data_IF_206652338100
#
_entry.id   IF_206652338100
#
_cell.length_a   1.000
_cell.length_b   1.000
_cell.length_c   1.000
_cell.angle_alpha   90.00
_cell.angle_beta   90.00
_cell.angle_gamma   90.00
#
_symmetry.space_group_name_H-M   'P 1'
#
loop_
_entity.id
_entity.type
_entity.pdbx_description
1 polymer ?
#
# COMPACT_ATOMS: atom_id res chain seq x y z
N UNK A 1 -15.96 11.39 -16.84
CA UNK A 1 -14.86 11.62 -16.72
C UNK A 1 -14.65 13.13 -16.81
N UNK A 2 -14.37 13.90 -16.20
CA UNK A 2 -13.60 15.41 -16.61
C UNK A 2 -12.10 15.07 -17.06
N UNK A 3 -12.24 15.99 -18.53
CA UNK A 3 -10.55 16.19 -18.73
C UNK A 3 -9.53 17.35 -17.49
N UNK A 4 -10.21 17.25 -16.86
CA UNK A 4 -9.05 17.81 -16.01
C UNK A 4 -8.02 17.00 -15.02
N UNK A 5 -7.21 16.69 -15.30
CA UNK A 5 -5.93 16.41 -14.46
C UNK A 5 -5.01 17.08 -13.89
N UNK A 6 -4.71 16.96 -12.08
CA UNK A 6 -3.57 17.88 -11.06
C UNK A 6 -2.81 17.18 -11.91
N UNK A 7 -1.84 17.99 -12.12
CA UNK A 7 -0.18 17.79 -12.37
C UNK A 7 0.51 18.36 -11.07
N UNK A 8 0.26 17.57 -10.32
CA UNK A 8 1.19 18.38 -8.77
C UNK A 8 2.86 18.05 -8.96
N UNK A 9 3.63 19.12 -8.73
CA UNK A 9 4.54 19.17 -8.95
C UNK A 9 5.58 18.01 -7.66
N UNK A 10 6.80 17.19 -8.51
CA UNK A 10 7.44 16.23 -7.37
C UNK A 10 7.74 17.31 -5.82
N UNK A 11 8.15 18.33 -5.45
CA UNK A 11 8.34 19.13 -4.62
C UNK A 11 6.81 19.39 -3.58
N UNK A 12 6.02 19.65 -4.21
CA UNK A 12 4.90 19.65 -3.65
C UNK A 12 4.04 18.82 -3.27
N UNK A 13 4.42 16.99 -3.80
CA UNK A 13 3.61 16.26 -3.32
C UNK A 13 3.59 16.07 -2.07
N UNK A 14 2.35 16.19 -1.21
CA UNK A 14 2.48 14.95 0.17
C UNK A 14 1.25 14.19 -0.01
N UNK A 15 2.09 13.07 -0.02
CA UNK A 15 1.31 11.38 -0.07
C UNK A 15 0.74 10.80 1.05
N UNK A 16 -0.63 10.59 0.84
CA UNK A 16 -1.44 9.63 2.03
C UNK A 16 -1.66 8.55 1.27
N UNK A 17 -0.90 7.67 1.51
CA UNK A 17 -1.82 6.04 1.41
C UNK A 17 -2.39 5.71 2.29
N UNK A 18 -3.22 5.01 1.77
CA UNK A 18 -4.68 4.36 2.44
C UNK A 18 -5.36 3.15 1.80
N UNK A 19 -5.66 2.12 2.67
CA UNK A 19 -6.52 0.52 2.43
C UNK A 19 -7.82 1.35 2.14
N UNK A 20 -8.77 1.04 1.19
CA UNK A 20 -9.82 1.46 0.88
C UNK A 20 -11.20 1.20 2.16
N UNK A 21 -11.23 -0.17 2.14
CA UNK A 21 -11.91 -0.86 3.31
C UNK A 21 -11.89 -0.31 4.85
N UNK A 22 -10.22 -0.26 4.89
CA UNK A 22 -9.65 0.25 6.34
C UNK A 22 -10.24 1.66 7.13
N UNK A 23 -9.99 2.40 5.93
CA UNK A 23 -9.88 3.75 5.76
C UNK A 23 -11.44 4.82 6.82
N UNK A 24 -12.54 3.51 6.46
CA UNK A 24 -13.83 4.20 7.30
C UNK A 24 -14.13 3.58 7.60
N UNK A 25 -13.72 2.12 7.88
CA UNK A 25 -14.65 1.28 8.79
C UNK A 25 -14.58 1.33 10.41
N UNK A 26 -13.89 2.20 10.94
CA UNK A 26 -13.59 2.96 12.59
C UNK A 26 -14.57 4.27 12.49
N UNK A 27 -14.73 4.77 11.69
CA UNK A 27 -15.78 6.31 10.94
C UNK A 27 -17.04 6.08 12.15
N UNK A 28 -17.22 5.19 13.21
CA UNK A 28 -18.54 5.68 13.71
C UNK A 28 -19.51 5.35 13.18
N UNK A 29 -19.79 5.89 11.39
CA UNK A 29 -21.12 5.60 10.98
C UNK A 29 -21.52 4.41 10.57
N UNK A 30 -23.12 4.14 10.87
CA UNK A 30 -23.29 2.80 10.57
C UNK A 30 -23.74 2.77 9.23
N UNK A 31 -23.80 1.15 8.94
CA UNK A 31 -24.05 1.39 7.59
C UNK A 31 -23.41 0.47 6.60
N UNK A 32 -23.71 0.27 5.06
CA UNK A 32 -23.00 -0.26 3.67
C UNK A 32 -22.49 0.33 2.89
N UNK A 33 -21.99 1.52 3.53
CA UNK A 33 -21.15 2.54 2.67
C UNK A 33 -19.47 2.22 3.52
N UNK A 34 -19.88 1.86 4.41
CA UNK A 34 -18.20 1.71 5.12
C UNK A 34 -17.11 0.57 4.49
N UNK A 35 -16.44 0.87 3.81
CA UNK A 35 -15.34 0.39 3.29
C UNK A 35 -15.37 0.30 2.08
N UNK A 36 -16.04 1.08 1.14
CA UNK A 36 -15.99 1.35 -0.17
C UNK A 36 -14.81 2.52 -0.83
N UNK A 37 -15.42 2.75 -1.94
CA UNK A 37 -14.80 4.03 -2.95
C UNK A 37 -15.93 5.44 -2.30
N UNK A 38 -17.03 4.80 -1.69
CA UNK A 38 -18.10 6.15 -1.88
C UNK A 38 -17.47 7.00 -0.82
N UNK A 39 -17.17 5.92 0.85
CA UNK A 39 -16.60 6.50 1.96
C UNK A 39 -15.61 7.22 1.64
N UNK A 40 -14.85 6.57 1.16
CA UNK A 40 -13.22 7.74 1.07
C UNK A 40 -14.18 8.55 -0.07
N UNK A 41 -14.48 8.61 -0.85
CA UNK A 41 -14.80 10.54 -1.48
C UNK A 41 -15.25 10.64 -0.46
N UNK A 42 -16.27 10.55 0.72
CA UNK A 42 -16.84 11.61 1.56
C UNK A 42 -15.57 11.77 2.57
N UNK A 43 -14.21 11.37 2.61
CA UNK A 43 -13.25 11.89 3.57
C UNK A 43 -12.24 12.88 3.01
N UNK A 44 -12.62 13.13 1.73
CA UNK A 44 -11.27 13.80 0.72
C UNK A 44 -11.42 15.59 1.43
N UNK A 45 -12.76 15.92 2.36
CA UNK A 45 -12.28 17.23 2.59
C UNK A 45 -11.15 16.88 3.94
N UNK A 46 -10.73 15.96 4.68
CA UNK A 46 -10.41 15.87 5.86
C UNK A 46 -8.77 15.74 5.09
N UNK A 47 -9.05 15.04 3.91
CA UNK A 47 -7.29 14.39 3.33
C UNK A 47 -7.00 16.32 3.17
N UNK A 48 -7.72 16.97 2.49
CA UNK A 48 -7.54 18.34 2.19
C UNK A 48 -7.09 19.10 3.21
N UNK A 49 -7.85 18.84 4.24
CA UNK A 49 -7.21 19.50 5.76
C UNK A 49 -6.03 19.15 6.33
N UNK A 50 -5.62 17.97 5.95
CA UNK A 50 -4.37 17.01 6.20
C UNK A 50 -3.22 18.10 4.88
N UNK A 51 -3.44 19.08 4.33
CA UNK A 51 -2.69 19.09 3.38
C UNK A 51 -2.29 17.92 1.97
N UNK A 52 -3.19 17.05 2.05
CA UNK A 52 -2.96 16.13 1.19
C UNK A 52 -2.88 16.41 0.00
N UNK A 53 -2.03 15.72 -1.45
CA UNK A 53 -2.23 16.21 -2.68
C UNK A 53 -2.43 15.42 -3.54
N UNK A 54 -1.71 13.97 -3.00
CA UNK A 54 -1.33 12.52 -3.73
C UNK A 54 -2.36 11.85 -2.66
N UNK A 55 -3.29 10.54 -3.42
CA UNK A 55 -3.74 9.48 -2.23
C UNK A 55 -3.40 8.25 -3.25
N UNK A 56 -2.43 7.61 -2.38
CA UNK A 56 -2.66 6.62 -2.59
C UNK A 56 -3.47 5.35 -2.56
N UNK A 57 -3.35 4.82 -3.25
CA UNK A 57 -4.60 3.24 -2.87
C UNK A 57 -4.07 2.29 -2.73
N UNK A 58 -3.94 1.27 -1.98
CA UNK A 58 -3.65 0.27 -1.52
C UNK A 58 -4.70 -0.79 -2.61
N UNK A 59 -4.16 -2.26 -2.82
CA UNK A 59 -4.47 -2.93 -3.87
C UNK A 59 -6.15 -2.87 -3.94
N UNK A 60 -6.28 -2.58 -5.61
CA UNK A 60 -8.09 -1.95 -5.79
C UNK A 60 -8.16 -2.63 -6.96
N UNK A 61 -7.40 -3.57 -7.80
CA UNK A 61 -7.57 -4.03 -8.49
C UNK A 61 -8.39 -5.34 -7.72
N UNK A 62 -9.30 -6.57 -8.93
CA UNK A 62 -10.15 -7.51 -8.39
C UNK A 62 -9.11 -8.82 -8.16
N UNK A 63 -8.51 -8.70 -6.59
CA UNK A 63 -8.03 -10.25 -6.41
C UNK A 63 -8.67 -11.07 -5.22
N UNK A 64 -8.15 -12.49 -4.92
CA UNK A 64 -9.31 -13.24 -4.14
C UNK A 64 -8.69 -12.89 -2.43
N UNK A 65 -9.55 -12.41 -1.53
CA UNK A 65 -9.67 -11.61 -0.46
C UNK A 65 -10.33 -13.20 0.90
N UNK A 66 -10.52 -14.06 0.34
CA UNK A 66 -11.04 -15.40 0.79
C UNK A 66 -9.99 -17.12 -0.07
N UNK A 67 -8.30 -17.30 0.99
CA UNK A 67 -8.71 -18.36 0.49
C UNK A 67 -9.61 -19.27 1.05
N UNK A 68 -10.10 -20.22 -0.41
CA UNK A 68 -11.16 -21.34 -0.30
C UNK A 68 -10.26 -22.52 -0.46
N UNK A 69 -9.91 -23.25 0.45
CA UNK A 69 -8.83 -24.62 0.28
C UNK A 69 -9.82 -25.52 -0.67
N UNK A 70 -8.73 -25.80 -1.58
CA UNK A 70 -9.49 -26.48 -3.14
C UNK A 70 -9.67 -27.66 -2.61
N UNK A 71 -10.50 -28.29 -2.61
CA UNK A 71 -11.42 -30.24 -2.57
C UNK A 71 -9.98 -30.51 -3.28
N UNK A 72 -9.47 -31.11 -2.73
CA UNK A 72 -8.82 -32.04 -3.26
C UNK A 72 -9.50 -33.20 -4.53
N UNK A 73 -9.68 -32.60 -5.48
CA UNK A 73 -10.60 -34.20 -6.37
C UNK A 73 -9.95 -35.23 -6.21
N UNK A 74 -10.00 -36.43 -5.44
CA UNK A 74 -9.32 -37.64 -5.27
C UNK A 74 -9.37 -38.28 -6.83
N UNK A 75 -7.76 -38.75 -7.21
CA UNK A 75 -8.30 -39.14 -8.29
C UNK A 75 -9.79 -40.82 -8.39
N UNK A 76 -10.28 -40.65 -9.30
CA UNK A 76 -11.70 -41.71 -9.33
C UNK A 76 -10.73 -43.48 -9.16
N UNK A 77 -9.09 -42.93 -9.04
CA UNK A 77 -8.86 -44.99 -8.66
C UNK A 77 -8.84 -45.11 -7.54
N UNK A 78 -8.98 -44.00 -6.16
CA UNK A 78 -9.07 -43.88 -5.09
C UNK A 78 -10.58 -44.58 -4.61
N UNK A 79 -10.48 -45.72 -4.01
CA UNK A 79 -11.49 -45.77 -3.31
C UNK A 79 -12.22 -45.33 -2.45
N UNK A 80 -13.37 -44.89 -2.01
CA UNK A 80 -13.92 -43.83 -1.39
C UNK A 80 -13.96 -43.61 0.37
N UNK A 81 -13.34 -45.89 0.58
CA UNK A 81 -13.15 -45.86 2.56
C UNK A 81 -11.75 -45.88 2.59
N UNK A 82 -10.84 -45.21 1.65
CA UNK A 82 -9.21 -45.20 1.79
C UNK A 82 -9.22 -43.34 2.67
N UNK A 83 -10.30 -43.00 2.64
CA UNK A 83 -9.87 -41.59 3.16
C UNK A 83 -10.22 -41.95 4.92
N UNK A 84 -8.94 -41.34 5.59
CA UNK A 84 -9.23 -41.43 7.32
C UNK A 84 -10.86 -40.59 7.67
N UNK A 85 -11.72 -42.04 8.89
CA UNK A 85 -12.61 -41.21 8.84
C UNK A 85 -12.35 -39.97 9.66
N UNK A 86 -12.97 -38.85 9.47
CA UNK A 86 -13.77 -37.57 9.53
C UNK A 86 -13.49 -37.58 10.95
N UNK A 87 -11.69 -37.32 10.79
CA UNK A 87 -11.72 -36.62 12.42
C UNK A 87 -12.08 -35.58 12.60
N UNK A 88 -13.20 -34.97 13.74
CA UNK A 88 -13.30 -34.09 13.39
C UNK A 88 -12.82 -32.99 13.30
N UNK A 89 -13.10 -32.46 12.24
CA UNK A 89 -12.77 -30.72 11.46
C UNK A 89 -13.60 -30.02 12.61
N UNK A 90 -13.44 -30.49 14.16
CA UNK A 90 -14.12 -29.23 14.95
C UNK A 90 -13.23 -28.28 15.61
N UNK A 91 -13.23 -27.58 14.24
CA UNK A 91 -12.80 -26.05 14.22
C UNK A 91 -12.54 -25.46 12.87
N UNK A 92 -13.56 -24.58 13.04
CA UNK A 92 -13.79 -24.20 11.42
C UNK A 92 -12.39 -23.22 11.62
N UNK A 93 -11.63 -23.59 10.78
CA UNK A 93 -10.68 -23.37 9.54
C UNK A 93 -10.97 -21.82 9.62
N UNK A 94 -9.95 -20.96 9.76
CA UNK A 94 -10.63 -19.71 10.33
C UNK A 94 -9.94 -19.13 8.79
N UNK A 95 -11.31 -18.96 7.99
CA UNK A 95 -11.00 -18.55 6.65
C UNK A 95 -9.69 -17.62 6.64
N UNK A 96 -8.07 -17.90 6.50
CA UNK A 96 -7.45 -16.29 6.48
C UNK A 96 -7.80 -15.21 5.47
N UNK A 97 -8.08 -13.84 5.69
CA UNK A 97 -8.44 -12.99 4.51
C UNK A 97 -7.52 -12.17 3.89
N UNK A 98 -7.30 -12.67 2.95
CA UNK A 98 -6.47 -11.47 2.31
C UNK A 98 -6.83 -9.82 2.13
N UNK A 99 -6.62 -9.27 3.28
CA UNK A 99 -6.61 -8.07 3.69
C UNK A 99 -5.91 -7.08 2.98
N UNK A 100 -4.64 -7.10 3.06
CA UNK A 100 -4.22 -5.92 1.85
C UNK A 100 -4.15 -6.19 0.37
N UNK A 101 -4.10 -7.40 0.06
CA UNK A 101 -4.67 -7.18 -1.55
C UNK A 101 -3.49 -8.08 -2.01
N UNK A 102 -2.03 -7.88 -1.63
CA UNK A 102 -0.73 -8.08 -2.18
C UNK A 102 -1.05 -9.74 -2.66
N UNK A 103 -1.73 -10.16 -3.71
CA UNK A 103 -1.91 -11.44 -4.01
C UNK A 103 -2.10 -10.81 -6.11
N UNK A 104 -2.04 -11.98 -6.58
CA UNK A 104 -2.33 -11.83 -8.35
C UNK A 104 -3.54 -12.13 -8.24
N UNK A 105 -3.78 -11.48 -9.51
CA UNK A 105 -5.65 -10.50 -9.44
C UNK A 105 -5.99 -10.63 -10.82
N UNK A 106 -7.36 -9.93 -11.10
CA UNK A 106 -7.82 -9.64 -12.12
C UNK A 106 -7.52 -8.00 -12.49
N UNK A 107 -6.34 -7.94 -12.83
CA UNK A 107 -5.20 -6.08 -13.27
C UNK A 107 -6.01 -5.65 -13.58
N UNK A 108 -7.32 -6.23 -14.44
CA UNK A 108 -8.40 -5.40 -15.58
C UNK A 108 -9.57 -4.56 -15.26
N UNK A 109 -9.47 -5.32 -13.56
CA UNK A 109 -11.12 -4.91 -12.88
C UNK A 109 -10.87 -4.55 -11.41
N UNK A 110 -11.75 -3.95 -11.46
CA UNK A 110 -11.58 -2.94 -9.61
C UNK A 110 -12.15 -3.57 -8.77
N UNK A 111 -11.61 -3.70 -7.49
CA UNK A 111 -12.05 -4.66 -6.63
C UNK A 111 -14.26 -4.98 -6.28
N UNK A 112 -14.58 -5.55 -6.47
CA UNK A 112 -15.78 -6.04 -6.39
C UNK A 112 -16.63 -5.33 -5.13
N UNK A 113 -15.99 -5.97 -3.87
CA UNK A 113 -15.98 -5.96 -2.50
C UNK A 113 -15.72 -4.17 -1.99
N UNK A 114 -15.19 -3.61 -2.59
CA UNK A 114 -15.30 -2.13 -2.60
C UNK A 114 -16.10 -0.93 -3.07
N UNK A 115 -17.22 -1.45 -3.40
CA UNK A 115 -17.87 -1.01 -4.27
C UNK A 115 -19.05 -0.76 -3.20
N UNK A 116 -19.94 0.29 -3.28
CA UNK A 116 -21.35 0.39 -2.59
C UNK A 116 -22.37 0.37 -3.48
N UNK A 117 -22.62 0.23 -4.62
CA UNK A 117 -23.31 -0.16 -5.67
C UNK A 117 -23.00 -1.03 -6.31
N UNK A 118 -23.97 -1.44 -7.34
CA UNK A 118 -23.25 -2.69 -8.62
C UNK A 118 -22.59 -2.70 -9.54
N UNK A 119 -22.30 -1.10 -9.66
CA UNK A 119 -21.10 -0.60 -10.53
C UNK A 119 -19.95 -0.24 -10.11
N UNK A 120 -18.92 -0.79 -9.58
CA UNK A 120 -17.74 -0.78 -8.84
C UNK A 120 -16.84 -0.09 -10.17
N UNK A 121 -17.02 0.09 -11.29
CA UNK A 121 -16.10 0.73 -12.17
C UNK A 121 -16.78 2.44 -12.00
N UNK A 122 -17.90 2.40 -12.00
CA UNK A 122 -18.00 4.23 -12.22
C UNK A 122 -18.14 4.40 -10.52
N UNK A 123 -18.20 3.96 -9.71
CA UNK A 123 -17.91 4.32 -8.48
C UNK A 123 -16.48 4.48 -8.30
N UNK A 124 -15.19 3.92 -8.83
CA UNK A 124 -14.14 4.38 -8.80
C UNK A 124 -13.78 5.34 -9.70
N UNK A 125 -14.09 5.01 -10.69
CA UNK A 125 -13.74 6.82 -11.72
C UNK A 125 -14.78 8.06 -11.05
N UNK A 126 -15.71 8.01 -10.67
CA UNK A 126 -16.19 8.80 -9.94
C UNK A 126 -15.16 9.64 -9.10
N UNK A 127 -14.56 8.29 -7.97
CA UNK A 127 -14.15 8.51 -6.69
C UNK A 127 -12.73 9.28 -7.10
N UNK A 128 -11.47 9.32 -8.39
CA UNK A 128 -10.93 9.75 -9.03
C UNK A 128 -11.58 11.27 -9.63
N UNK A 129 -12.01 11.15 -10.24
CA UNK A 129 -12.44 12.66 -10.68
C UNK A 129 -13.09 13.93 -9.74
N UNK A 130 -13.35 13.24 -8.38
CA UNK A 130 -13.66 14.07 -7.18
C UNK A 130 -12.49 14.38 -6.36
N UNK A 131 -11.04 13.44 -6.97
CA UNK A 131 -10.00 13.76 -6.15
C UNK A 131 -9.40 14.93 -7.18
N UNK A 132 -9.47 14.73 -8.30
CA UNK A 132 -9.22 15.60 -9.05
C UNK A 132 -9.71 16.77 -9.53
N UNK A 133 -11.01 16.73 -8.99
CA UNK A 133 -11.95 18.57 -8.56
C UNK A 133 -11.45 18.83 -7.55
N UNK A 134 -10.81 18.25 -6.75
CA UNK A 134 -10.31 18.75 -5.59
C UNK A 134 -8.60 18.97 -5.35
N UNK A 135 -8.35 18.59 -6.42
CA UNK A 135 -6.67 19.48 -6.59
C UNK A 135 -5.50 18.05 -6.01
N UNK A 136 -5.89 17.23 -5.96
CA UNK A 136 -5.56 15.88 -5.51
C UNK A 136 -5.42 14.68 -6.73
N UNK A 137 -3.98 13.78 -6.73
CA UNK A 137 -3.90 13.14 -7.72
C UNK A 137 -4.28 11.59 -7.43
N UNK A 138 -4.40 10.91 -7.88
CA UNK A 138 -4.41 9.14 -7.56
C UNK A 138 -3.79 8.40 -8.14
N UNK A 139 -2.79 7.94 -6.61
CA UNK A 139 -1.88 6.71 -7.35
C UNK A 139 -2.45 5.51 -6.94
N UNK A 140 -1.97 4.56 -7.79
CA UNK A 140 -2.57 2.82 -7.31
C UNK A 140 -1.53 2.23 -7.18
N UNK A 141 -2.02 1.41 -5.68
CA UNK A 141 -0.64 0.58 -5.38
C UNK A 141 -0.99 -0.91 -6.52
N UNK A 142 0.06 -1.63 -7.04
CA UNK A 142 -0.15 -2.53 -7.91
C UNK A 142 1.03 -3.64 -7.27
N UNK A 143 0.38 -4.79 -7.26
CA UNK A 143 1.62 -5.95 -6.61
C UNK A 143 1.36 -7.30 -8.03
N UNK A 144 2.85 -7.20 -8.18
CA UNK A 144 3.19 -8.36 -9.47
C UNK A 144 4.12 -9.83 -8.74
N UNK A 145 3.21 -10.62 -8.75
CA UNK A 145 3.85 -12.26 -8.06
C UNK A 145 5.36 -11.99 -9.81
N UNK A 146 6.24 -12.88 -8.71
CA UNK A 146 8.03 -12.96 -9.77
C UNK A 146 7.39 -13.37 -10.86
N UNK A 147 6.39 -13.92 -11.17
CA UNK A 147 6.50 -14.79 -12.56
C UNK A 147 5.79 -14.22 -13.37
N UNK A 148 5.07 -13.23 -13.00
CA UNK A 148 4.07 -12.31 -13.78
C UNK A 148 4.55 -11.78 -15.21
N UNK A 149 3.77 -12.16 -16.40
CA UNK A 149 4.04 -11.82 -18.13
C UNK A 149 4.46 -10.29 -17.34
N UNK A 150 5.27 -9.65 -18.35
CA UNK A 150 6.15 -8.80 -18.08
C UNK A 150 5.13 -7.68 -19.42
N UNK A 151 4.06 -8.44 -20.39
CA UNK A 151 3.62 -7.36 -21.17
C UNK A 151 2.16 -7.37 -20.91
N UNK A 152 1.75 -8.21 -19.60
CA UNK A 152 0.93 -8.05 -18.92
C UNK A 152 0.62 -6.59 -17.77
N UNK A 153 1.59 -6.63 -17.63
CA UNK A 153 2.44 -5.55 -16.27
C UNK A 153 1.99 -4.05 -16.79
N UNK A 154 2.83 -4.16 -18.29
CA UNK A 154 2.64 -2.79 -19.04
C UNK A 154 0.93 -2.57 -19.49
N UNK A 155 0.18 -3.86 -20.11
CA UNK A 155 -1.20 -3.30 -20.33
C UNK A 155 -1.97 -3.05 -19.47
N UNK A 156 -1.22 -3.72 -17.98
CA UNK A 156 -2.64 -3.26 -16.42
C UNK A 156 -2.31 -1.89 -16.48
N UNK A 157 -1.30 -1.68 -16.49
CA UNK A 157 -0.61 -0.08 -16.12
C UNK A 157 -1.54 0.55 -17.43
N UNK A 158 -0.77 0.85 -18.40
CA UNK A 158 -1.92 1.28 -19.59
C UNK A 158 -2.81 1.70 -19.49
N UNK A 159 -3.98 0.29 -19.43
CA UNK A 159 -5.51 0.23 -18.75
C UNK A 159 -5.90 0.98 -17.61
N UNK A 160 -5.24 0.81 -16.50
CA UNK A 160 -5.25 1.76 -15.29
C UNK A 160 -4.90 3.72 -16.06
N UNK A 161 -4.08 3.95 -16.48
CA UNK A 161 -3.86 5.66 -16.95
C UNK A 161 -5.06 5.67 -17.73
N UNK A 162 -5.24 5.01 -18.77
CA UNK A 162 -5.98 5.43 -20.36
C UNK A 162 -7.80 4.97 -19.47
N UNK A 163 -8.04 4.13 -18.75
CA UNK A 163 -9.66 4.02 -18.85
C UNK A 163 -10.19 4.60 -17.12
N UNK A 164 -9.26 4.41 -16.35
CA UNK A 164 -9.82 5.25 -14.98
C UNK A 164 -8.60 6.26 -14.76
N UNK A 165 -7.46 6.89 -15.75
CA UNK A 165 -6.86 8.20 -15.32
C UNK A 165 -6.97 8.06 -14.07
N UNK A 166 -6.06 7.47 -13.64
CA UNK A 166 -5.13 6.89 -12.76
C UNK A 166 -3.35 7.91 -12.70
N UNK A 167 -2.98 9.14 -11.74
CA UNK A 167 -2.23 9.69 -11.75
C UNK A 167 -0.75 8.84 -11.90
N UNK A 168 -0.90 8.05 -11.47
CA UNK A 168 0.69 6.96 -11.27
C UNK A 168 0.01 5.30 -10.53
N UNK A 169 1.38 4.71 -10.72
CA UNK A 169 1.61 3.61 -9.82
C UNK A 169 2.55 3.40 -8.89
N UNK A 170 2.26 2.68 -7.68
CA UNK A 170 3.50 2.11 -6.92
C UNK A 170 3.26 0.73 -7.22
N UNK A 171 4.76 0.39 -7.47
CA UNK A 171 4.74 -1.10 -8.10
C UNK A 171 5.25 -1.81 -7.44
N UNK A 172 4.84 -2.58 -6.90
CA UNK A 172 5.63 -4.27 -5.94
C UNK A 172 5.68 -5.29 -6.69
N UNK A 173 6.98 -5.33 -6.21
CA UNK A 173 7.00 -7.19 -7.17
C UNK A 173 9.05 -6.77 -7.73
N UNK A 174 9.75 -8.29 -7.72
CA UNK A 174 10.49 -8.11 -8.06
C UNK A 174 11.20 -8.27 -9.70
N UNK A 175 10.34 -8.65 -10.20
CA UNK A 175 10.68 -8.67 -11.69
C UNK A 175 9.25 -7.89 -12.64
N UNK A 176 8.97 -6.27 -12.07
CA UNK A 176 8.92 -5.36 -12.90
C UNK A 176 9.45 -4.69 -13.85
N UNK A 177 9.37 -4.55 -14.82
CA UNK A 177 10.00 -3.91 -16.49
C UNK A 177 9.87 -2.50 -16.46
N UNK A 178 10.59 -1.91 -15.33
CA UNK A 178 10.69 -0.40 -14.76
C UNK A 178 11.31 -0.29 -15.99
N UNK A 179 12.13 -0.38 -16.78
CA UNK A 179 13.12 0.53 -17.79
C UNK A 179 11.82 0.43 -19.24
N UNK A 180 10.79 -0.37 -19.47
CA UNK A 180 10.05 -0.55 -20.14
C UNK A 180 8.96 0.36 -19.73
N UNK A 181 8.82 0.60 -18.75
CA UNK A 181 7.63 0.99 -18.10
C UNK A 181 7.82 2.56 -18.04
N UNK A 182 9.53 3.38 -17.83
CA UNK A 182 9.93 4.48 -17.86
C UNK A 182 9.73 4.74 -19.58
N UNK A 183 10.00 3.96 -20.18
CA UNK A 183 9.87 4.37 -21.96
C UNK A 183 8.79 4.40 -22.16
N UNK A 184 7.50 3.85 -21.82
CA UNK A 184 6.26 3.68 -22.44
C UNK A 184 5.73 5.20 -22.33
N UNK A 185 5.23 5.35 -23.96
CA UNK A 185 4.69 6.44 -24.16
C UNK A 185 3.25 6.80 -23.98
N UNK A 186 2.29 5.97 -23.10
CA UNK A 186 1.28 5.89 -22.46
C UNK A 186 1.56 6.36 -20.85
N UNK A 187 2.11 6.05 -20.86
CA UNK A 187 2.76 5.90 -19.13
C UNK A 187 3.66 7.53 -18.82
N UNK A 188 4.15 7.82 -20.00
CA UNK A 188 4.91 9.54 -19.49
C UNK A 188 4.29 10.56 -18.66
N UNK A 189 3.24 10.55 -18.36
CA UNK A 189 2.36 11.70 -17.61
C UNK A 189 1.78 10.70 -16.37
N UNK A 190 2.24 9.61 -15.98
CA UNK A 190 1.89 8.33 -15.01
C UNK A 190 2.97 8.43 -13.90
N UNK A 191 2.87 9.05 -12.60
CA UNK A 191 4.48 8.58 -11.94
C UNK A 191 4.05 7.42 -11.39
N UNK A 192 5.76 6.97 -11.36
CA UNK A 192 6.00 5.43 -11.06
C UNK A 192 6.85 5.83 -9.86
N UNK A 193 6.39 4.78 -8.99
CA UNK A 193 7.17 4.67 -7.92
C UNK A 193 7.67 3.26 -7.74
N UNK A 194 8.59 3.30 -7.26
CA UNK A 194 9.39 1.56 -7.30
C UNK A 194 10.38 1.63 -6.11
N UNK A 195 11.08 0.12 -5.95
CA UNK A 195 11.52 0.32 -4.52
C UNK A 195 13.18 0.51 -5.43
N UNK A 196 13.09 0.32 -5.84
CA UNK A 196 14.10 0.40 -7.21
C UNK A 196 14.30 0.70 -8.25
N UNK A 197 15.11 1.84 -8.97
CA UNK A 197 14.96 2.66 -9.95
C UNK A 197 16.73 2.00 -10.84
N UNK A 198 16.56 1.56 -11.78
CA UNK A 198 17.71 1.40 -12.60
C UNK A 198 18.83 2.69 -11.93
N UNK A 199 20.48 2.54 -12.46
CA UNK A 199 20.99 3.49 -12.38
C UNK A 199 20.97 4.24 -13.87
N UNK A 200 21.01 3.71 -14.72
CA UNK A 200 20.79 3.88 -16.17
C UNK A 200 20.35 4.55 -16.62
N UNK A 201 18.32 4.55 -15.81
CA UNK A 201 17.57 5.81 -15.60
C UNK A 201 17.48 7.25 -15.40
N UNK A 202 18.62 7.12 -13.71
CA UNK A 202 19.38 8.06 -13.64
C UNK A 202 20.51 9.43 -14.23
N UNK A 203 21.09 8.26 -15.06
CA UNK A 203 22.24 8.58 -15.80
C UNK A 203 21.97 9.42 -17.34
N UNK A 204 21.01 9.06 -17.97
CA UNK A 204 20.56 9.06 -19.28
C UNK A 204 20.20 10.51 -19.61
N UNK A 205 20.95 10.88 -20.53
CA UNK A 205 20.60 12.59 -21.38
C UNK A 205 19.01 12.87 -21.59
N UNK A 206 18.11 11.48 -21.40
CA UNK A 206 16.94 11.79 -21.48
C UNK A 206 16.09 11.74 -20.31
N UNK A 207 15.67 12.70 -19.84
CA UNK A 207 14.80 12.80 -18.18
C UNK A 207 13.69 11.75 -17.92
N UNK A 208 13.52 11.31 -17.38
CA UNK A 208 12.15 10.41 -16.87
C UNK A 208 11.28 11.07 -15.32
N UNK A 209 11.25 12.21 -15.46
CA UNK A 209 10.72 13.07 -14.32
C UNK A 209 9.60 12.41 -13.70
N UNK A 210 9.11 11.40 -14.30
CA UNK A 210 7.84 10.92 -13.58
C UNK A 210 8.29 9.43 -12.87
N UNK A 211 9.66 9.22 -12.58
CA UNK A 211 10.29 7.98 -11.88
C UNK A 211 10.50 8.53 -10.63
N UNK A 212 9.74 7.83 -9.80
CA UNK A 212 10.57 8.22 -8.22
C UNK A 212 10.76 6.76 -7.37
N UNK A 213 11.22 6.92 -6.28
CA UNK A 213 11.95 5.98 -5.69
C UNK A 213 11.02 5.91 -4.05
N UNK A 214 11.01 4.67 -3.66
CA UNK A 214 10.32 4.78 -2.83
C UNK A 214 11.41 4.10 -1.58
N UNK A 215 11.42 5.27 -0.60
CA UNK A 215 12.79 5.44 0.05
C UNK A 215 12.39 4.67 1.40
N UNK A 216 12.86 3.10 1.54
CA UNK A 216 12.52 2.46 3.22
C UNK A 216 13.93 3.01 3.73
N UNK A 217 15.01 3.00 3.24
CA UNK A 217 16.08 3.67 4.57
C UNK A 217 15.91 4.99 4.74
N UNK A 218 14.94 5.87 4.55
CA UNK A 218 14.25 7.15 5.20
C UNK A 218 13.84 6.45 6.84
N UNK A 219 12.69 5.56 6.16
CA UNK A 219 11.96 4.98 7.16
C UNK A 219 13.03 4.44 8.16
N UNK A 220 13.90 3.45 8.16
CA UNK A 220 15.27 3.16 9.04
C UNK A 220 15.68 4.38 9.93
N UNK A 221 16.58 5.06 8.80
CA UNK A 221 17.51 6.10 9.92
C UNK A 221 16.91 6.91 10.52
N UNK A 222 14.99 7.56 10.19
CA UNK A 222 14.50 8.41 10.68
C UNK A 222 14.28 8.09 12.27
N UNK A 223 13.51 7.02 12.06
CA UNK A 223 13.42 5.84 13.11
C UNK A 223 14.23 6.04 14.40
N UNK A 224 15.49 5.68 13.90
CA UNK A 224 16.68 5.53 14.76
C UNK A 224 17.24 6.46 15.48
N UNK A 225 17.11 7.83 14.26
CA UNK A 225 17.03 9.10 15.27
C UNK A 225 16.01 10.15 15.99
N UNK A 226 14.97 9.42 15.79
CA UNK A 226 13.90 10.03 16.52
C UNK A 226 14.28 9.23 18.28
N UNK A 227 14.64 7.74 18.24
CA UNK A 227 15.06 6.73 19.60
C UNK A 227 16.34 7.14 19.81
N UNK A 228 17.16 7.89 19.15
CA UNK A 228 18.43 8.79 19.63
C UNK A 228 19.43 7.26 19.51
N UNK A 229 19.16 6.52 18.42
CA UNK A 229 20.45 5.32 18.46
C UNK A 229 21.65 5.91 17.63
N UNK A 230 22.95 5.59 18.52
CA UNK A 230 24.13 6.40 17.77
C UNK A 230 24.48 5.66 16.65
N UNK A 231 24.70 7.58 16.02
CA UNK A 231 25.39 7.11 14.23
C UNK A 231 23.76 8.04 13.52
N UNK A 232 22.90 7.72 14.25
CA UNK A 232 21.61 8.36 12.87
C UNK A 232 21.52 9.34 12.89
N UNK A 233 22.00 10.51 13.62
CA UNK A 233 22.06 11.72 12.80
C UNK A 233 22.53 11.84 11.68
N UNK A 234 23.65 11.17 11.56
CA UNK A 234 25.00 11.27 9.68
C UNK A 234 24.41 9.97 9.16
N UNK A 235 23.41 9.16 9.35
CA UNK A 235 23.08 7.94 8.61
C UNK A 235 21.65 9.06 8.23
N UNK A 236 21.08 9.94 8.33
CA UNK A 236 19.74 10.20 8.15
C UNK A 236 20.02 11.83 7.55
N UNK A 237 21.22 12.56 7.69
CA UNK A 237 21.38 13.29 6.88
C UNK A 237 22.27 13.35 5.44
N UNK A 238 22.71 11.99 5.64
CA UNK A 238 22.98 11.13 4.31
C UNK A 238 21.76 10.92 3.35
N UNK A 239 20.64 10.12 4.33
CA UNK A 239 19.15 10.33 2.88
C UNK A 239 18.55 11.45 2.68
N UNK A 240 18.80 12.78 3.51
CA UNK A 240 18.61 13.85 3.15
C UNK A 240 19.30 14.72 2.03
N UNK A 241 20.52 13.99 1.74
CA UNK A 241 21.60 14.70 0.44
C UNK A 241 20.99 13.76 -0.41
N UNK A 242 20.77 12.80 -0.86
CA UNK A 242 19.79 11.83 -1.59
C UNK A 242 19.36 12.45 -2.73
N UNK A 243 18.74 13.71 -2.80
CA UNK A 243 17.82 14.64 -3.50
C UNK A 243 18.73 14.68 -4.65
N UNK A 244 17.63 13.70 -6.00
CA UNK A 244 18.30 14.05 -7.04
C UNK A 244 17.49 15.00 -8.31
N UNK A 245 17.96 15.23 -9.31
CA UNK A 245 16.98 16.53 -10.27
C UNK A 245 16.34 15.44 -11.18
N UNK A 246 16.71 14.33 -11.63
CA UNK A 246 15.81 13.23 -12.68
C UNK A 246 14.82 12.58 -11.39
N UNK A 247 14.54 11.73 -10.85
CA UNK A 247 14.03 11.05 -9.90
C UNK A 247 13.61 11.58 -8.56
N UNK A 248 12.32 11.23 -8.39
CA UNK A 248 12.09 12.15 -7.06
C UNK A 248 12.29 11.03 -6.16
N UNK A 249 12.16 10.87 -5.01
CA UNK A 249 12.26 10.29 -3.61
C UNK A 249 10.90 10.24 -2.47
N UNK A 250 10.64 9.43 -2.29
CA UNK A 250 9.06 9.40 -1.61
C UNK A 250 9.65 9.02 -0.19
N UNK A 251 9.51 9.95 1.18
CA UNK A 251 10.44 9.84 2.38
C UNK A 251 9.41 9.30 3.05
N UNK A 252 9.08 9.01 3.98
CA UNK A 252 8.19 8.06 4.63
C UNK A 252 8.67 7.92 5.74
N UNK A 253 8.36 7.90 7.42
CA UNK A 253 8.04 7.81 8.77
C UNK A 253 7.36 6.41 8.83
N UNK A 254 6.37 6.43 8.35
CA UNK A 254 5.49 5.23 8.77
C UNK A 254 4.73 4.57 7.31
N UNK A 255 4.57 3.10 7.23
CA UNK A 255 3.59 3.01 6.03
C UNK A 255 2.63 1.60 7.02
N UNK A 256 2.29 0.84 5.93
CA UNK A 256 1.70 -0.73 6.22
C UNK A 256 2.15 -1.59 6.69
N UNK A 257 3.55 -1.43 6.34
CA UNK A 257 4.80 -2.31 6.89
C UNK A 257 5.55 -2.24 8.34
N UNK A 258 5.21 -2.89 9.17
CA UNK A 258 6.18 -2.29 10.63
C UNK A 258 4.73 -1.68 11.84
N UNK A 259 5.46 -0.87 12.50
CA UNK A 259 5.13 -0.78 13.52
C UNK A 259 4.26 1.17 13.20
N UNK A 260 3.25 1.22 13.46
CA UNK A 260 2.39 2.62 13.30
C UNK A 260 3.58 3.46 14.42
N UNK A 261 3.66 5.14 14.22
CA UNK A 261 4.23 5.70 14.97
C UNK A 261 3.54 5.63 16.07
N UNK A 262 2.83 5.17 16.82
CA UNK A 262 2.01 5.02 17.59
C UNK A 262 2.44 3.74 18.79
N UNK A 263 3.02 2.49 17.97
CA UNK A 263 3.45 1.34 18.45
C UNK A 263 5.03 1.84 18.73
N UNK A 264 5.29 2.50 17.91
CA UNK A 264 7.16 2.52 17.79
C UNK A 264 7.76 3.33 18.64
N UNK A 265 6.23 3.90 19.98
CA UNK A 265 7.03 4.12 21.11
C UNK A 265 6.33 3.52 21.84
N UNK A 266 5.39 2.52 21.97
CA UNK A 266 5.04 1.93 23.28
C UNK A 266 5.09 0.62 23.02
N UNK A 267 5.77 -0.52 22.13
CA UNK A 267 6.54 -1.48 21.96
C UNK A 267 8.16 -1.73 21.66
N UNK A 268 8.77 -2.57 22.18
CA UNK A 268 10.03 -3.07 21.68
C UNK A 268 9.75 -4.64 20.49
N UNK A 269 8.92 -4.92 20.91
CA UNK A 269 8.99 -6.26 19.80
C UNK A 269 7.62 -6.16 19.50
N UNK A 270 7.15 -6.89 18.21
CA UNK A 270 6.03 -7.42 17.60
C UNK A 270 5.06 -8.13 18.52
N UNK A 271 3.56 -7.87 18.83
CA UNK A 271 2.98 -8.32 19.11
C UNK A 271 1.69 -8.94 18.38
N UNK A 272 2.05 -9.88 17.59
CA UNK A 272 1.15 -10.27 16.36
C UNK A 272 -0.08 -11.62 16.46
N UNK A 273 0.18 -12.26 17.90
CA UNK A 273 -0.34 -13.56 18.08
C UNK A 273 -1.54 -13.43 18.06
N UNK A 274 -2.64 -12.64 17.93
CA UNK A 274 -4.02 -12.27 17.44
C UNK A 274 -4.27 -12.69 16.48
N UNK A 275 -3.56 -12.77 15.41
CA UNK A 275 -4.08 -12.78 14.10
C UNK A 275 -4.00 -14.13 13.47
N UNK A 276 -3.64 -15.07 14.17
CA UNK A 276 -3.56 -16.24 13.92
C UNK A 276 -1.76 -16.77 12.94
N UNK A 277 -1.02 -16.11 12.45
CA UNK A 277 0.50 -15.95 11.94
C UNK A 277 1.72 -16.32 13.05
N UNK A 278 0.77 -16.15 14.48
CA UNK A 278 1.87 -16.91 14.83
C UNK A 278 3.09 -16.20 15.41
N UNK A 279 3.12 -14.52 15.46
CA UNK A 279 3.86 -13.73 15.83
C UNK A 279 4.61 -13.62 14.40
N UNK A 280 4.80 -15.06 13.19
CA UNK A 280 6.09 -15.04 11.95
C UNK A 280 5.96 -13.64 11.30
N UNK A 281 4.73 -13.22 11.18
CA UNK A 281 4.29 -12.03 10.47
C UNK A 281 4.87 -10.44 10.87
N UNK A 282 4.98 -9.55 9.80
CA UNK A 282 5.90 -7.89 9.87
C UNK A 282 7.51 -8.24 10.19
N UNK A 283 7.95 -7.06 10.26
CA UNK A 283 9.69 -7.03 10.52
C UNK A 283 9.68 -6.98 12.07
N UNK A 284 10.53 -8.04 11.97
CA UNK A 284 11.45 -7.33 13.95
C UNK A 284 12.08 -6.76 13.91
N UNK A 285 12.65 -5.72 12.82
CA UNK A 285 13.46 -4.56 13.22
C UNK A 285 12.73 -3.34 12.73
N UNK A 286 12.22 -3.12 13.86
CA UNK A 286 10.96 -1.71 13.83
C UNK A 286 12.00 -0.45 14.46
N UNK A 287 13.38 -0.54 14.81
CA UNK A 287 13.94 0.37 15.72
C UNK A 287 12.78 1.30 16.43
N UNK A 288 11.96 0.66 17.64
CA UNK A 288 11.35 1.00 18.41
C UNK A 288 11.67 1.16 19.83
N UNK A 289 11.05 1.72 20.94
CA UNK A 289 11.01 2.21 22.31
C UNK A 289 9.70 1.82 22.98
N UNK A 290 9.37 1.06 24.07
CA UNK A 290 8.40 1.27 24.77
C UNK A 290 8.31 2.34 25.55
N UNK A 291 9.13 3.49 25.95
CA UNK A 291 9.03 4.20 27.00
C UNK A 291 9.13 3.89 28.08
N UNK A 292 10.06 3.01 28.81
CA UNK A 292 9.77 2.28 29.74
C UNK A 292 8.23 1.14 30.38
N UNK A 293 7.56 1.07 29.48
CA UNK A 293 6.43 0.55 29.74
C UNK A 293 6.25 -0.40 28.24
N UNK A 294 5.64 -1.80 28.40
CA UNK A 294 5.33 -2.36 27.02
C UNK A 294 3.82 -2.08 26.91
N UNK A 295 3.71 -1.80 25.38
CA UNK A 295 1.73 -1.58 25.21
C UNK A 295 1.45 -0.22 25.94
N UNK A 296 -0.02 -0.76 26.27
CA UNK A 296 -0.44 0.38 26.96
C UNK A 296 -0.51 0.82 28.04
N UNK A 297 -0.30 2.03 28.70
CA UNK A 297 0.23 2.67 30.05
C UNK A 297 -0.93 3.50 30.49
N UNK A 298 -1.30 3.49 32.17
CA UNK A 298 -1.80 4.45 32.21
C UNK A 298 -0.82 5.58 33.40
N UNK A 299 0.54 5.28 33.28
CA UNK A 299 1.22 6.32 33.87
C UNK A 299 1.58 7.54 33.04
N UNK A 300 1.13 8.67 33.60
CA UNK A 300 0.72 9.79 32.91
C UNK A 300 2.47 10.56 32.33
N UNK A 301 3.57 9.82 33.51
CA UNK A 301 4.36 10.17 32.50
C UNK A 301 5.33 9.68 31.40
N UNK A 302 4.73 8.30 31.43
CA UNK A 302 5.11 7.46 30.12
C UNK A 302 4.34 8.34 28.68
N UNK A 303 3.33 8.37 29.53
CA UNK A 303 2.55 8.72 27.96
C UNK A 303 2.73 10.41 27.30
N UNK A 304 2.96 11.31 28.46
CA UNK A 304 3.69 12.16 28.31
C UNK A 304 4.90 12.20 27.28
N UNK A 305 5.71 11.32 27.76
CA UNK A 305 6.91 11.15 26.78
C UNK A 305 7.03 10.48 25.72
N UNK A 306 6.62 9.37 25.38
CA UNK A 306 5.68 9.13 24.05
C UNK A 306 4.50 10.11 23.29
N UNK A 307 4.66 11.43 23.67
CA UNK A 307 3.80 12.40 22.74
C UNK A 307 4.66 13.55 22.63
N UNK A 308 5.64 13.35 23.04
CA UNK A 308 7.55 14.09 22.66
C UNK A 308 8.07 13.85 21.43
#
# INVERSE_FOLDING_TARGET
>A
QSAYCPEIPKNEMVMYKLHVRGFSMDSGKKGKMRGTFAAVEERIPYLKALGVTTVELMPVYEFEEIEIPKKQKLPGYIPQGSLPEKGSVTEKEKRKVNYWGYAKGSYFAPKASYGYSKNVTRELKHLIDTLHQNQMECVMEMYFEQEENQNLILDALRYWATEFRADGFHLIGENVPITAIAQDLYLRRSKIFYQYIPEQLWKEKEHYPHLFVYNDEYLYTGRKLLNHQGGSLFEFGNQQKKQNKTVGFVNFMANNNGFTLADLFSYCEKHNEANGEENTDGSNYNFSINCGTEGKTSRKYVKELRRK
#
